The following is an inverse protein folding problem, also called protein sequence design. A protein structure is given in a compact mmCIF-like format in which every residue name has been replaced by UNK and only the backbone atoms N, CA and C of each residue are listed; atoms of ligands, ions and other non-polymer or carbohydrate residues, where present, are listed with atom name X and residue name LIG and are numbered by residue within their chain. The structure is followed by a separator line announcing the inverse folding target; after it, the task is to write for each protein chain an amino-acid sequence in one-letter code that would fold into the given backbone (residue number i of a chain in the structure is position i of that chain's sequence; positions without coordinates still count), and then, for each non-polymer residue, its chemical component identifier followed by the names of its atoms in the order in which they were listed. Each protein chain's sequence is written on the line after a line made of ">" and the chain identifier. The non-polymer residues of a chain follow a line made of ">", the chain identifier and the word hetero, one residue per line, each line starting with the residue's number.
data_IF_113480549753
#
_entry.id   IF_113480549753
#
_cell.length_a   1.000
_cell.length_b   1.000
_cell.length_c   1.000
_cell.angle_alpha   90.00
_cell.angle_beta   90.00
_cell.angle_gamma   90.00
#
_symmetry.space_group_name_H-M   'P 1'
#
loop_
_entity.id
_entity.type
_entity.pdbx_description
1 polymer ?
#
# COMPACT_ATOMS: atom_id res chain seq x y z
N UNK A 1 -29.51 13.06 42.65
CA UNK A 1 -28.27 12.86 42.09
C UNK A 1 -28.44 13.28 40.17
N UNK A 2 -27.37 14.19 40.25
CA UNK A 2 -27.20 14.57 38.81
C UNK A 2 -26.34 14.27 38.33
N UNK A 3 -26.74 13.32 36.96
CA UNK A 3 -25.82 12.70 36.14
C UNK A 3 -25.29 13.41 35.65
N UNK A 4 -24.17 13.67 35.34
CA UNK A 4 -23.26 14.55 34.13
C UNK A 4 -22.77 13.30 32.99
N UNK A 5 -23.65 13.98 32.70
CA UNK A 5 -23.66 13.72 30.47
C UNK A 5 -22.10 13.77 30.15
N UNK A 6 -21.56 12.91 29.72
CA UNK A 6 -20.40 13.79 29.34
C UNK A 6 -20.37 13.59 27.83
N UNK A 7 -20.69 15.01 27.31
CA UNK A 7 -20.84 15.00 26.15
C UNK A 7 -19.12 14.56 25.43
N UNK A 8 -19.22 13.45 24.53
CA UNK A 8 -17.84 13.18 23.96
C UNK A 8 -17.81 13.61 22.60
N UNK A 9 -17.31 15.19 22.85
CA UNK A 9 -17.10 15.86 21.54
C UNK A 9 -16.93 15.42 20.49
N UNK A 10 -17.59 14.87 19.35
CA UNK A 10 -16.91 14.46 18.24
C UNK A 10 -15.77 15.58 17.70
N UNK A 11 -14.01 14.31 17.43
CA UNK A 11 -13.62 15.15 16.82
C UNK A 11 -13.99 16.01 15.72
N UNK A 12 -13.35 17.55 14.92
CA UNK A 12 -13.37 17.82 14.58
C UNK A 12 -13.22 17.12 12.78
N UNK A 13 -14.32 17.41 11.83
CA UNK A 13 -13.96 17.36 11.08
C UNK A 13 -12.75 17.38 9.60
N UNK A 14 -12.61 16.28 9.28
CA UNK A 14 -10.65 17.07 8.58
C UNK A 14 -11.45 18.27 7.48
N UNK A 15 -10.52 19.09 7.70
CA UNK A 15 -10.36 20.02 6.48
C UNK A 15 -10.44 19.14 5.00
N UNK A 16 -10.63 20.68 3.85
CA UNK A 16 -10.47 19.90 2.66
C UNK A 16 -8.88 19.92 2.23
N UNK A 17 -8.16 20.72 3.18
CA UNK A 17 -6.61 20.33 3.07
C UNK A 17 -6.88 19.24 2.88
N UNK A 18 -6.40 18.78 4.41
CA UNK A 18 -6.41 17.21 4.63
C UNK A 18 -6.96 15.89 2.86
N UNK A 19 -7.99 16.47 2.97
CA UNK A 19 -8.72 15.85 2.07
C UNK A 19 -7.84 15.43 0.96
N UNK A 20 -7.56 16.89 0.16
CA UNK A 20 -6.95 16.43 -0.94
C UNK A 20 -5.30 16.34 -0.90
N UNK A 21 -4.54 16.33 0.53
CA UNK A 21 -3.26 15.54 0.99
C UNK A 21 -3.78 14.29 0.79
N UNK A 22 -4.45 13.61 1.50
CA UNK A 22 -4.72 11.96 1.81
C UNK A 22 -5.14 11.56 0.30
N UNK A 23 -5.86 12.28 -0.74
CA UNK A 23 -5.88 11.62 -2.07
C UNK A 23 -4.39 11.79 -2.50
N UNK A 24 -3.52 12.81 -2.56
CA UNK A 24 -2.62 12.82 -3.49
C UNK A 24 -1.60 11.88 -2.75
N UNK A 25 -1.64 11.47 -1.34
CA UNK A 25 -0.61 10.78 -0.93
C UNK A 25 -1.42 8.82 -1.11
N UNK A 26 -2.27 8.79 -1.14
CA UNK A 26 -3.03 7.81 -1.68
C UNK A 26 -2.76 7.52 -3.21
N UNK A 27 -2.94 8.58 -4.46
CA UNK A 27 -2.52 8.30 -5.63
C UNK A 27 -1.25 7.84 -5.74
N UNK A 28 -0.37 8.29 -4.94
CA UNK A 28 1.28 8.62 -5.54
C UNK A 28 1.52 7.01 -5.13
N UNK A 29 0.72 6.59 -3.87
CA UNK A 29 0.94 5.15 -3.57
C UNK A 29 1.01 4.41 -4.57
N UNK A 30 -0.36 3.87 -5.46
CA UNK A 30 -0.65 3.56 -5.84
C UNK A 30 -0.25 3.67 -7.26
N UNK A 31 0.35 4.78 -7.74
CA UNK A 31 1.26 4.96 -8.70
C UNK A 31 2.61 4.53 -9.36
N UNK A 32 3.24 3.77 -8.07
CA UNK A 32 4.20 3.49 -7.83
C UNK A 32 4.21 1.86 -9.14
N UNK A 33 5.40 1.83 -9.60
CA UNK A 33 5.43 0.66 -10.30
C UNK A 33 5.35 -0.60 -9.50
N UNK A 34 5.38 -1.99 -9.70
CA UNK A 34 5.43 -3.29 -9.07
C UNK A 34 7.05 -2.52 -8.57
N UNK A 35 7.90 -3.02 -9.41
CA UNK A 35 9.46 -2.77 -8.79
C UNK A 35 9.27 -1.97 -7.51
N UNK A 36 9.10 -0.83 -7.62
CA UNK A 36 9.37 0.59 -6.50
C UNK A 36 8.58 -0.04 -5.64
N UNK A 37 7.24 -0.55 -5.35
CA UNK A 37 6.38 -1.18 -4.14
C UNK A 37 6.97 -2.49 -4.00
N UNK A 38 8.05 -3.42 -4.30
CA UNK A 38 8.10 -4.35 -3.86
C UNK A 38 9.45 -4.36 -3.76
N UNK A 39 9.82 -2.88 -3.41
CA UNK A 39 11.34 -2.83 -2.69
C UNK A 39 12.36 -3.41 -3.92
N UNK A 40 12.44 -4.03 -5.07
CA UNK A 40 13.13 -4.27 -6.13
C UNK A 40 14.19 -3.15 -6.61
N UNK A 41 13.71 -2.11 -6.92
CA UNK A 41 13.94 -0.74 -7.57
C UNK A 41 14.47 -1.33 -8.79
N UNK A 42 14.30 -1.90 -9.55
CA UNK A 42 14.30 -2.72 -10.81
C UNK A 42 13.67 -3.61 -11.26
N UNK A 43 13.13 -3.64 -12.89
CA UNK A 43 12.66 -5.13 -13.86
C UNK A 43 13.31 -5.76 -13.39
N UNK A 44 12.94 -6.92 -13.65
CA UNK A 44 13.42 -8.37 -13.34
C UNK A 44 13.20 -9.44 -15.13
N UNK A 45 14.35 -9.40 -15.39
CA UNK A 45 14.33 -10.50 -16.23
C UNK A 45 13.20 -11.93 -16.06
N UNK A 46 13.61 -12.82 -17.25
CA UNK A 46 12.69 -13.72 -17.25
C UNK A 46 13.34 -15.02 -16.42
N UNK A 47 14.47 -14.46 -15.43
CA UNK A 47 15.41 -15.71 -14.99
C UNK A 47 14.81 -15.11 -12.94
N UNK A 48 13.76 -13.73 -13.09
CA UNK A 48 14.12 -13.27 -12.01
C UNK A 48 14.70 -12.38 -11.44
N UNK A 49 15.81 -12.40 -12.45
CA UNK A 49 17.33 -11.49 -11.66
C UNK A 49 16.82 -9.75 -11.93
N UNK A 50 17.09 -9.02 -11.29
CA UNK A 50 17.19 -7.74 -11.43
C UNK A 50 18.20 -7.09 -12.63
N UNK A 51 17.46 -6.72 -13.36
CA UNK A 51 18.06 -5.96 -15.10
C UNK A 51 19.32 -4.50 -14.66
N UNK A 52 18.64 -3.98 -13.74
CA UNK A 52 19.54 -2.75 -12.90
C UNK A 52 20.63 -3.54 -12.29
N UNK A 53 21.88 -3.84 -12.44
CA UNK A 53 22.86 -4.44 -11.72
C UNK A 53 23.07 -3.36 -10.23
N UNK A 54 22.77 -2.04 -10.81
CA UNK A 54 22.94 -1.08 -8.86
C UNK A 54 22.11 -1.84 -8.07
N UNK A 55 20.92 -2.21 -8.25
CA UNK A 55 20.56 -2.53 -6.98
C UNK A 55 20.92 -3.57 -6.00
N UNK A 56 22.22 -4.21 -6.23
CA UNK A 56 23.16 -5.17 -5.52
C UNK A 56 23.80 -4.16 -4.76
N UNK A 57 24.07 -2.75 -4.59
CA UNK A 57 24.88 -1.95 -4.06
C UNK A 57 23.81 -1.46 -3.27
N UNK A 58 24.35 -1.74 -2.06
CA UNK A 58 23.34 -0.90 -0.51
C UNK A 58 22.72 -0.02 -0.44
N UNK A 59 23.80 1.35 -0.95
CA UNK A 59 23.71 2.59 -0.79
C UNK A 59 22.62 2.81 -1.93
N UNK A 60 22.96 2.39 -3.38
CA UNK A 60 21.67 2.50 -4.74
C UNK A 60 20.23 2.25 -4.07
N UNK A 61 20.33 0.98 -3.02
CA UNK A 61 18.66 0.82 -2.54
C UNK A 61 18.66 1.66 -1.26
N UNK A 62 19.39 1.96 -0.62
CA UNK A 62 19.15 3.31 0.27
C UNK A 62 18.52 4.66 0.12
N UNK A 63 18.86 4.99 -1.46
CA UNK A 63 18.86 6.13 -2.10
C UNK A 63 17.67 6.08 -2.64
N UNK A 64 16.93 5.08 -3.46
CA UNK A 64 15.70 4.30 -3.93
C UNK A 64 14.69 4.18 -3.03
N UNK A 65 14.87 3.15 -1.90
CA UNK A 65 14.04 3.67 -1.19
C UNK A 65 13.72 4.96 -0.47
N UNK A 66 14.31 5.67 -0.01
CA UNK A 66 13.69 6.75 0.25
C UNK A 66 13.42 7.72 -0.29
N UNK A 67 13.68 7.69 -1.90
CA UNK A 67 12.76 8.16 -2.49
C UNK A 67 11.69 8.05 -3.09
N UNK A 68 11.29 6.77 -2.79
CA UNK A 68 10.10 5.95 -3.20
C UNK A 68 9.36 6.11 -2.22
N UNK A 69 9.89 6.16 -0.63
CA UNK A 69 8.69 5.81 0.27
C UNK A 69 8.93 7.27 1.51
N UNK A 70 9.95 7.56 1.69
CA UNK A 70 10.09 8.74 2.40
C UNK A 70 8.76 9.60 3.01
N UNK A 71 8.77 10.15 1.02
CA UNK A 71 7.11 10.82 1.00
C UNK A 71 5.70 10.42 1.81
N UNK A 72 6.10 9.07 1.44
CA UNK A 72 4.49 8.42 2.08
C UNK A 72 4.42 7.99 3.22
N UNK A 73 5.34 7.17 3.28
CA UNK A 73 5.45 6.38 4.77
C UNK A 73 5.60 6.88 5.70
N UNK A 74 5.02 6.97 6.98
CA UNK A 74 5.32 7.32 8.36
C UNK A 74 6.78 7.03 8.62
N UNK A 75 7.11 7.92 9.61
CA UNK A 75 8.61 7.56 10.34
C UNK A 75 8.82 5.67 10.67
N UNK A 76 7.36 5.46 11.54
CA UNK A 76 7.60 4.15 12.16
C UNK A 76 7.42 3.20 10.72
N UNK A 77 6.62 3.15 10.04
CA UNK A 77 6.58 2.34 8.51
C UNK A 77 7.78 2.55 8.06
N UNK A 78 8.45 3.24 7.55
CA UNK A 78 9.64 3.51 6.92
C UNK A 78 10.67 3.15 7.80
N UNK A 79 10.85 3.19 8.77
CA UNK A 79 11.95 2.28 9.95
C UNK A 79 11.60 0.92 9.74
N UNK A 80 10.14 0.13 9.57
CA UNK A 80 10.33 -1.50 9.66
C UNK A 80 10.52 -1.95 8.51
N UNK A 81 9.85 -1.30 7.38
CA UNK A 81 10.17 -1.66 5.92
C UNK A 81 11.78 -1.64 5.50
N UNK A 82 12.95 -0.50 5.97
CA UNK A 82 13.97 -0.65 5.60
C UNK A 82 14.44 -1.93 5.33
N UNK A 83 14.65 -2.77 6.73
CA UNK A 83 15.56 -3.62 6.76
C UNK A 83 15.00 -5.12 5.19
N UNK A 84 14.19 -4.96 5.01
CA UNK A 84 13.27 -5.62 4.21
C UNK A 84 13.53 -5.11 2.75
N UNK A 85 14.00 -3.84 2.28
CA UNK A 85 14.06 -3.05 0.93
C UNK A 85 15.29 -2.79 0.86
N UNK A 86 16.23 -2.90 2.21
CA UNK A 86 17.73 -2.53 1.91
C UNK A 86 18.51 -3.19 2.63
N UNK A 87 17.96 -3.78 3.56
CA UNK A 87 18.94 -4.85 4.50
C UNK A 87 20.15 -6.16 3.52
N UNK A 88 18.81 -6.93 2.72
CA UNK A 88 19.81 -8.02 2.29
C UNK A 88 19.86 -7.33 0.33
N UNK A 89 20.46 -7.87 0.08
CA UNK A 89 20.67 -7.64 -1.53
C UNK A 89 20.86 -8.80 -2.25
N UNK A 90 20.58 -10.06 -1.93
CA UNK A 90 19.77 -11.29 -2.31
C UNK A 90 18.04 -11.71 -1.57
N UNK A 91 17.86 -10.94 -0.91
CA UNK A 91 16.28 -10.63 -0.78
C UNK A 91 15.56 -10.55 -2.16
N UNK A 92 15.03 -11.80 -2.50
CA UNK A 92 13.75 -11.16 -3.81
C UNK A 92 13.24 -10.28 -3.30
N UNK A 93 12.51 -9.33 -4.00
CA UNK A 93 11.80 -8.37 -3.76
C UNK A 93 11.06 -8.52 -1.89
N UNK A 94 10.11 -7.26 -1.45
CA UNK A 94 9.43 -7.39 -0.32
C UNK A 94 7.86 -7.63 -1.33
N UNK A 95 7.28 -8.81 -1.18
CA UNK A 95 5.88 -8.36 -1.26
C UNK A 95 5.37 -6.97 -1.57
N UNK A 96 4.51 -6.92 -2.73
CA UNK A 96 4.12 -5.89 -3.51
C UNK A 96 3.19 -4.80 -2.33
N UNK A 97 4.44 -3.75 -1.63
CA UNK A 97 3.86 -3.23 -0.28
C UNK A 97 2.18 -2.81 -0.56
N UNK A 98 1.79 -2.12 -1.41
CA UNK A 98 0.20 -2.52 -2.01
C UNK A 98 -0.94 -3.72 -1.75
N UNK A 99 -0.21 -5.06 -1.84
CA UNK A 99 -1.63 -6.16 -2.31
C UNK A 99 -0.49 -7.17 -1.94
N UNK A 100 0.83 -7.28 -0.96
CA UNK A 100 1.36 -8.37 -0.63
C UNK A 100 1.04 -9.41 -1.15
N UNK A 101 1.35 -9.52 -2.65
CA UNK A 101 1.29 -10.68 -3.45
C UNK A 101 2.95 -10.99 -3.60
N UNK A 102 3.14 -12.68 -3.75
CA UNK A 102 4.45 -12.78 -3.87
C UNK A 102 4.46 -13.47 -5.11
N UNK A 103 3.86 -13.42 -6.14
CA UNK A 103 3.72 -14.38 -7.13
C UNK A 103 3.98 -13.40 -8.01
N UNK A 104 4.32 -11.74 -8.36
CA UNK A 104 4.30 -11.12 -9.39
C UNK A 104 5.87 -11.19 -10.08
N UNK A 105 6.90 -11.38 -8.62
CA UNK A 105 8.55 -11.54 -8.86
C UNK A 105 9.12 -12.68 -9.48
N UNK A 106 7.93 -13.67 -9.44
CA UNK A 106 8.30 -15.13 -9.83
C UNK A 106 7.88 -15.54 -11.02
N UNK A 107 6.94 -14.42 -11.40
CA UNK A 107 6.70 -15.11 -12.80
C UNK A 107 7.75 -14.61 -14.35
N UNK A 108 7.77 -16.31 -14.66
CA UNK A 108 8.89 -16.10 -16.00
C UNK A 108 8.45 -15.54 -17.71
N UNK A 109 6.76 -14.75 -17.13
CA UNK A 109 6.51 -14.31 -18.11
C UNK A 109 6.99 -12.78 -18.10
N UNK A 110 7.67 -12.28 -16.86
CA UNK A 110 7.67 -10.94 -16.76
C UNK A 110 6.46 -10.24 -16.49
N UNK A 111 5.48 -10.71 -16.30
CA UNK A 111 4.50 -10.24 -16.05
C UNK A 111 4.24 -8.96 -14.88
N UNK A 112 4.93 -9.01 -13.52
CA UNK A 112 5.13 -8.10 -12.62
C UNK A 112 5.76 -7.21 -13.22
N UNK A 113 6.81 -6.89 -14.05
CA UNK A 113 7.29 -5.63 -14.84
C UNK A 113 6.28 -4.72 -15.08
N UNK A 114 5.09 -4.88 -15.84
CA UNK A 114 4.56 -4.00 -16.47
C UNK A 114 3.00 -4.35 -15.49
N UNK A 115 2.98 -4.82 -14.13
CA UNK A 115 1.43 -4.83 -13.31
C UNK A 115 1.31 -3.36 -12.59
N UNK A 116 0.20 -2.67 -13.09
CA UNK A 116 -0.11 -1.39 -12.18
C UNK A 116 -1.52 -1.34 -11.50
N UNK A 117 -1.78 -1.17 -10.16
CA UNK A 117 -2.95 -0.53 -10.24
C UNK A 117 -3.33 0.64 -10.22
N UNK A 118 -5.02 0.11 -10.73
CA UNK A 118 -5.89 1.58 -10.75
C UNK A 118 -6.96 1.44 -9.90
N UNK A 119 -6.73 2.51 -9.20
CA UNK A 119 -7.83 2.73 -8.52
C UNK A 119 -9.09 3.11 -9.08
N UNK A 120 -10.32 2.09 -8.69
CA UNK A 120 -11.67 2.05 -9.57
C UNK A 120 -12.43 2.65 -8.55
N UNK A 121 -12.53 3.32 -7.53
CA UNK A 121 -13.49 3.99 -6.93
C UNK A 121 -12.83 5.49 -6.14
N UNK A 122 -13.74 6.24 -5.70
CA UNK A 122 -13.38 7.12 -5.01
C UNK A 122 -13.37 7.10 -3.40
N UNK A 123 -11.95 7.05 -2.92
CA UNK A 123 -11.35 6.65 -1.69
C UNK A 123 -12.76 7.00 -0.78
N UNK A 124 -12.96 6.15 -0.20
CA UNK A 124 -13.69 6.39 1.36
C UNK A 124 -13.18 6.15 3.12
N UNK A 125 -13.22 7.56 3.44
CA UNK A 125 -13.07 7.26 4.78
C UNK A 125 -13.69 6.41 5.68
N UNK A 126 -12.98 5.51 6.46
CA UNK A 126 -14.43 4.43 7.40
C UNK A 126 -13.92 4.82 8.32
N UNK A 127 -12.79 5.46 9.43
CA UNK A 127 -13.13 5.92 10.71
C UNK A 127 -11.66 7.14 10.25
N UNK A 128 -11.96 7.95 11.09
CA UNK A 128 -11.93 9.11 11.14
C UNK A 128 -11.40 9.71 12.64
N UNK A 129 -9.65 10.77 12.76
CA UNK A 129 -9.18 11.21 13.98
C UNK A 129 -8.54 11.98 13.71
N UNK A 130 -8.37 13.34 14.64
CA UNK A 130 -7.13 14.45 14.05
C UNK A 130 -5.83 13.87 13.57
N UNK A 131 -5.41 12.88 14.09
CA UNK A 131 -3.91 12.44 13.90
C UNK A 131 -4.05 10.76 13.42
N UNK A 132 -5.29 10.16 13.20
CA UNK A 132 -4.77 8.92 12.44
C UNK A 132 -6.72 8.74 11.45
N UNK A 133 -6.64 7.99 10.14
CA UNK A 133 -7.18 7.65 9.58
C UNK A 133 -7.62 5.81 9.25
N UNK A 134 -8.34 5.56 8.84
CA UNK A 134 -8.75 4.58 8.23
C UNK A 134 -9.81 4.31 6.91
N UNK A 135 -8.76 4.52 6.08
CA UNK A 135 -9.68 4.64 4.55
C UNK A 135 -9.61 3.54 3.62
N UNK A 136 -10.89 3.06 2.88
CA UNK A 136 -10.60 1.90 1.78
C UNK A 136 -10.29 2.52 0.35
N UNK A 137 -9.63 1.49 -0.26
CA UNK A 137 -9.17 1.92 -1.30
C UNK A 137 -9.65 0.66 -2.22
N UNK A 138 -10.39 0.86 -3.29
CA UNK A 138 -10.47 -0.55 -4.30
C UNK A 138 -9.85 -0.33 -5.41
N UNK A 139 -9.34 -1.10 -5.40
CA UNK A 139 -8.00 -1.34 -6.69
C UNK A 139 -8.65 -2.63 -7.86
N UNK A 140 -7.69 -2.53 -9.26
CA UNK A 140 -7.81 -3.60 -10.21
C UNK A 140 -6.72 -3.47 -10.59
N UNK A 141 -6.19 -4.49 -10.42
CA UNK A 141 -4.86 -4.79 -11.31
C UNK A 141 -4.66 -4.92 -12.65
N UNK A 142 -3.83 -4.29 -13.81
CA UNK A 142 -4.04 -4.07 -14.92
C UNK A 142 -2.55 -4.20 -15.58
N UNK A 143 -1.97 -4.80 -16.41
CA UNK A 143 -0.77 -4.67 -16.87
C UNK A 143 -0.73 -3.85 -17.93
N UNK A 144 -1.82 -3.65 -19.27
CA UNK A 144 -1.78 -2.36 -20.00
C UNK A 144 -2.96 -1.68 -19.83
N UNK A 145 -3.18 -0.26 -20.26
CA UNK A 145 -3.97 0.85 -19.93
C UNK A 145 -5.49 0.01 -20.71
N UNK A 146 -5.57 -0.68 -21.44
CA UNK A 146 -6.81 -1.15 -22.29
C UNK A 146 -6.33 -2.45 -22.28
N UNK A 147 -6.22 -3.33 -21.04
CA UNK A 147 -6.48 -4.22 -20.93
C UNK A 147 -7.60 -4.64 -19.87
N UNK A 148 -8.05 -6.25 -20.34
CA UNK A 148 -9.57 -6.46 -18.85
C UNK A 148 -8.37 -6.47 -17.49
N UNK A 149 -9.38 -6.61 -16.38
CA UNK A 149 -9.03 -6.44 -15.23
C UNK A 149 -8.28 -7.99 -15.02
N UNK A 150 -6.91 -7.99 -14.54
CA UNK A 150 -6.41 -9.54 -13.88
C UNK A 150 -7.29 -9.75 -12.69
N UNK A 151 -6.57 -9.24 -11.47
CA UNK A 151 -7.79 -8.69 -10.48
C UNK A 151 -8.57 -7.87 -9.92
N UNK A 152 -8.90 -7.82 -8.78
CA UNK A 152 -9.59 -7.21 -8.41
C UNK A 152 -9.28 -6.85 -6.94
N UNK A 153 -9.24 -5.74 -5.83
CA UNK A 153 -9.50 -6.23 -4.39
C UNK A 153 -9.53 -4.63 -3.92
N UNK A 154 -9.42 -4.62 -2.47
CA UNK A 154 -9.25 -3.72 -1.55
C UNK A 154 -8.01 -3.65 -0.52
N UNK A 155 -7.78 -2.14 -0.32
CA UNK A 155 -7.17 -2.39 0.67
C UNK A 155 -7.65 -1.17 1.64
N UNK A 156 -7.30 -1.56 3.13
CA UNK A 156 -7.95 -0.40 3.80
C UNK A 156 -6.11 -0.17 4.43
N UNK A 157 -6.26 1.34 4.19
CA UNK A 157 -5.17 2.12 4.35
C UNK A 157 -5.03 2.74 5.78
N UNK A 158 -4.06 2.55 6.56
CA UNK A 158 -3.90 3.58 7.94
C UNK A 158 -3.19 4.29 7.39
N UNK A 159 -3.43 5.72 7.75
CA UNK A 159 -2.52 6.91 7.19
C UNK A 159 -2.22 7.22 8.85
N UNK A 160 -1.76 8.41 9.36
CA UNK A 160 -1.42 9.02 10.10
C UNK A 160 -0.93 10.42 10.35
N UNK A 161 -1.00 11.83 10.76
CA UNK A 161 -0.62 12.96 10.44
C UNK A 161 0.71 13.37 11.15
N UNK A 162 1.90 13.14 10.54
CA UNK A 162 3.65 13.78 11.24
C UNK A 162 3.54 14.66 10.74
N UNK A 163 3.89 15.96 11.47
CA UNK A 163 4.58 17.56 11.33
C UNK A 163 3.52 17.81 10.14
N UNK A 164 2.21 17.80 10.43
CA UNK A 164 1.11 18.34 9.03
C UNK A 164 0.78 17.50 8.15
N UNK A 165 1.84 16.09 7.95
CA UNK A 165 1.45 15.84 6.57
C UNK A 165 0.48 14.06 6.96
N UNK A 166 -0.12 13.99 6.45
CA UNK A 166 -0.80 12.28 6.20
C UNK A 166 0.17 11.44 5.39
N UNK A 167 0.75 10.06 5.70
CA UNK A 167 1.20 9.69 5.77
C UNK A 167 0.92 8.05 6.16
N UNK A 168 0.97 7.27 5.27
CA UNK A 168 0.73 5.73 5.33
C UNK A 168 1.28 5.00 6.82
N UNK A 169 1.05 4.67 7.30
CA UNK A 169 1.07 3.96 8.80
C UNK A 169 0.94 2.47 8.60
N UNK A 170 0.25 1.72 8.08
CA UNK A 170 0.20 0.48 8.18
C UNK A 170 -1.38 0.06 6.59
N UNK A 171 -1.26 -1.21 6.25
CA UNK A 171 -2.28 -1.36 4.92
C UNK A 171 -2.58 -3.09 5.84
N UNK A 172 -4.23 -3.00 5.34
CA UNK A 172 -4.71 -4.19 5.46
C UNK A 172 -5.62 -4.98 3.38
N UNK A 173 -4.77 -5.51 3.08
CA UNK A 173 -4.99 -5.56 1.70
C UNK A 173 -5.58 -6.77 1.49
N UNK A 174 -6.50 -6.84 0.57
CA UNK A 174 -6.95 -8.33 -0.31
C UNK A 174 -7.09 -8.20 -1.38
N UNK A 175 -7.29 -9.34 -2.39
CA UNK A 175 -7.15 -9.80 -3.62
C UNK A 175 -7.77 -11.00 -4.22
N UNK A 176 -8.70 -10.94 -5.11
CA UNK A 176 -8.85 -11.67 -5.92
C UNK A 176 -8.83 -11.76 -7.28
N UNK A 177 -8.40 -12.76 -8.14
CA UNK A 177 -7.91 -13.09 -9.48
C UNK A 177 -9.66 -13.00 -9.82
N UNK A 178 -10.25 -12.25 -11.35
CA UNK A 178 -11.41 -12.53 -11.79
C UNK A 178 -12.43 -12.39 -10.79
N UNK A 179 -12.05 -11.69 -9.57
CA UNK A 179 -13.16 -10.61 -8.95
C UNK A 179 -14.19 -9.95 -9.43
N UNK A 180 -15.46 -9.70 -8.82
CA UNK A 180 -16.48 -9.14 -9.43
C UNK A 180 -16.71 -7.39 -8.75
N UNK A 181 -16.28 -6.95 -9.91
CA UNK A 181 -16.41 -5.02 -8.76
C UNK A 181 -17.37 -5.17 -7.24
N UNK A 182 -16.84 -4.78 -6.31
CA UNK A 182 -17.44 -4.37 -5.20
C UNK A 182 -17.64 -6.05 -4.37
N UNK A 183 -17.20 -6.88 -4.55
CA UNK A 183 -16.71 -7.80 -3.92
C UNK A 183 -16.52 -7.83 -2.54
N UNK A 184 -15.33 -7.04 -2.29
CA UNK A 184 -15.38 -6.50 -0.76
C UNK A 184 -15.68 -5.32 -0.05
N UNK A 185 -17.52 -5.21 -0.66
CA UNK A 185 -17.38 -4.38 0.01
C UNK A 185 -18.76 -4.76 1.16
N UNK A 186 -18.00 -4.73 2.54
CA UNK A 186 -18.27 -5.42 3.74
C UNK A 186 -17.75 -4.88 5.10
N UNK A 187 -18.17 -4.79 5.84
CA UNK A 187 -17.42 -3.82 6.87
C UNK A 187 -16.19 -4.05 7.20
N UNK A 188 -15.88 -3.34 8.27
CA UNK A 188 -13.78 -3.32 8.89
C UNK A 188 -14.19 -4.46 9.72
N UNK A 189 -14.82 -4.56 10.54
CA UNK A 189 -14.72 -6.18 11.34
C UNK A 189 -14.84 -7.43 9.80
N UNK A 190 -15.67 -7.27 9.36
CA UNK A 190 -15.68 -8.75 8.59
C UNK A 190 -14.60 -8.83 7.34
N UNK A 191 -14.17 -7.73 7.15
CA UNK A 191 -12.66 -7.33 6.32
C UNK A 191 -11.76 -7.65 7.20
N UNK A 192 -11.33 -7.62 8.21
CA UNK A 192 -9.79 -7.60 9.41
C UNK A 192 -10.44 -9.84 9.05
N UNK A 193 -11.14 -10.17 9.24
CA UNK A 193 -11.38 -11.45 9.62
C UNK A 193 -11.34 -12.52 8.68
N UNK A 194 -11.18 -11.57 7.67
CA UNK A 194 -11.12 -12.55 5.84
C UNK A 194 -10.07 -13.46 6.09
N UNK A 195 -10.05 -14.85 5.85
CA UNK A 195 -8.80 -15.31 5.75
C UNK A 195 -7.83 -15.30 4.51
N UNK A 196 -6.83 -14.42 4.39
CA UNK A 196 -5.55 -14.22 3.56
C UNK A 196 -5.64 -12.98 3.40
N UNK A 197 -6.44 -12.27 4.43
CA UNK A 197 -5.89 -10.59 4.39
C UNK A 197 -4.25 -10.50 5.37
N UNK A 198 -3.56 -9.73 4.44
CA UNK A 198 -2.17 -9.33 4.54
C UNK A 198 -2.26 -7.79 4.72
N UNK A 199 -1.41 -7.50 6.04
CA UNK A 199 -1.10 -6.48 7.16
C UNK A 199 0.75 -5.63 6.68
N UNK A 200 0.52 -5.32 6.21
CA UNK A 200 2.13 -3.97 5.67
C UNK A 200 3.15 -4.15 7.04
N UNK A 201 2.52 -4.22 8.24
CA UNK A 201 3.52 -4.51 9.46
C UNK A 201 3.54 -5.32 9.81
N UNK A 202 2.96 -6.35 9.25
CA UNK A 202 3.23 -7.90 10.37
C UNK A 202 4.22 -8.22 8.95
N UNK A 203 5.41 -9.02 9.60
CA UNK A 203 6.77 -9.42 8.99
C UNK A 203 5.76 -10.91 8.24
N UNK A 204 5.76 -11.09 7.33
CA UNK A 204 6.27 -12.77 6.39
C UNK A 204 6.51 -13.71 7.29
N UNK A 205 5.36 -14.42 7.71
CA UNK A 205 6.19 -15.70 8.83
C UNK A 205 6.47 -16.78 8.50
#
# INVERSE_FOLDING_TARGET
>A
MIGCTTVVAQPPPLSSADHEQIDATVKQFYALSHPDASCMFSKIDRNGHPVDSRVRNRAFREEAYTRTFKPLFSRSLFAAMHTSCVGDATATGMLDARLWDSEIDTDPSGYGNDVRLKITQPVRILQASPSRIRLRVDWAEITKPNAAYYGIGRTDLILVKESGTWLIDDAYAFGAASGAPKQFDMPIEDFDDMPGIVHLRQEPS
#
